data_IF_217585767734
#
_entry.id   IF_217585767734
#
_cell.length_a   1.000
_cell.length_b   1.000
_cell.length_c   1.000
_cell.angle_alpha   90.00
_cell.angle_beta   90.00
_cell.angle_gamma   90.00
#
_symmetry.space_group_name_H-M   'P 1'
#
loop_
_entity.id
_entity.type
_entity.pdbx_description
1 polymer ?
#
# COMPACT_ATOMS: atom_id res chain seq x y z
N UNK A 1 9.02 1.71 -5.50
CA UNK A 1 7.78 2.40 -5.71
C UNK A 1 6.93 1.99 -4.72
N UNK A 2 6.53 1.03 -4.12
CA UNK A 2 5.69 0.95 -3.09
C UNK A 2 6.08 1.92 -1.54
N UNK A 3 7.03 1.41 -1.16
CA UNK A 3 8.17 2.11 -0.50
C UNK A 3 7.79 4.17 -0.63
N UNK A 4 8.08 4.03 -1.32
CA UNK A 4 7.76 5.68 -1.83
C UNK A 4 6.73 6.35 -1.62
N UNK A 5 5.69 5.55 -2.60
CA UNK A 5 4.25 6.08 -2.39
C UNK A 5 3.82 5.79 -0.85
N UNK A 6 4.19 5.06 0.19
CA UNK A 6 3.39 5.21 1.24
C UNK A 6 4.13 6.12 1.86
N UNK A 7 5.73 6.60 1.76
CA UNK A 7 6.28 8.00 2.42
C UNK A 7 5.08 8.68 2.36
N UNK A 8 4.89 8.87 1.02
CA UNK A 8 4.42 10.10 0.39
C UNK A 8 3.34 9.80 0.91
N UNK A 9 2.37 8.88 1.18
CA UNK A 9 1.02 8.90 1.75
C UNK A 9 1.33 9.53 2.75
N UNK A 10 1.73 9.00 3.92
CA UNK A 10 1.81 9.75 4.99
C UNK A 10 2.71 11.18 5.14
N UNK A 11 3.19 11.87 4.23
CA UNK A 11 3.14 12.63 4.85
C UNK A 11 2.69 13.88 4.18
N UNK A 12 1.87 13.47 3.66
CA UNK A 12 0.33 13.92 2.79
C UNK A 12 -0.61 13.95 3.66
N UNK A 13 -0.51 13.05 4.98
CA UNK A 13 -1.35 13.11 6.49
C UNK A 13 -2.64 11.85 5.83
N UNK A 14 -1.95 11.26 4.73
CA UNK A 14 -2.75 9.68 4.78
C UNK A 14 -2.50 8.45 5.57
N UNK A 15 -3.27 7.79 5.60
CA UNK A 15 -2.87 6.49 6.61
C UNK A 15 -3.00 5.30 5.34
N UNK A 16 -1.63 4.62 5.44
CA UNK A 16 -1.28 3.83 4.12
C UNK A 16 -1.50 2.75 4.24
N UNK A 17 -1.81 1.73 3.49
CA UNK A 17 -2.16 0.24 3.41
C UNK A 17 -1.05 -0.13 1.94
N UNK A 18 0.12 -0.93 2.64
CA UNK A 18 0.87 -2.11 1.61
C UNK A 18 -0.22 -3.12 1.88
N UNK A 19 -0.29 -4.05 0.23
CA UNK A 19 -0.72 -5.35 -0.17
C UNK A 19 -0.24 -5.92 1.07
N UNK A 20 -1.48 -6.74 1.75
CA UNK A 20 -0.85 -7.65 3.12
C UNK A 20 0.28 -8.66 2.15
N UNK A 21 0.51 -9.46 1.46
CA UNK A 21 1.55 -10.23 1.18
C UNK A 21 2.84 -9.53 0.99
N UNK A 22 2.95 -8.46 0.90
CA UNK A 22 4.02 -7.54 0.80
C UNK A 22 4.45 -6.78 2.14
N UNK A 23 3.95 -6.94 3.40
CA UNK A 23 4.32 -6.57 4.57
C UNK A 23 5.59 -7.17 5.24
N UNK A 24 6.27 -7.90 4.90
CA UNK A 24 7.32 -8.52 5.31
C UNK A 24 8.82 -8.32 4.09
N UNK A 25 8.01 -8.00 3.26
CA UNK A 25 9.26 -7.05 2.09
C UNK A 25 10.19 -6.06 2.20
N UNK A 26 11.23 -5.96 2.56
CA UNK A 26 12.27 -4.88 3.21
C UNK A 26 12.58 -4.15 1.56
N UNK A 27 12.79 -2.32 1.73
CA UNK A 27 13.16 -1.37 0.82
C UNK A 27 14.39 -0.99 1.19
N UNK A 28 15.52 -0.99 1.33
CA UNK A 28 16.61 -0.16 2.15
C UNK A 28 16.77 -0.51 3.55
N UNK A 29 16.54 -1.47 3.77
CA UNK A 29 16.82 -2.06 5.37
C UNK A 29 15.41 -1.62 5.86
N UNK A 30 14.46 -1.16 5.28
CA UNK A 30 12.97 -0.58 6.10
C UNK A 30 12.11 -1.87 5.94
N UNK A 31 11.26 -2.52 6.56
CA UNK A 31 10.15 -3.15 6.79
C UNK A 31 9.01 -2.75 5.66
N UNK A 32 8.58 -3.22 5.20
CA UNK A 32 7.16 -2.27 4.10
C UNK A 32 5.98 -2.24 4.99
N UNK A 33 5.52 -3.24 6.29
CA UNK A 33 4.75 -3.60 6.35
C UNK A 33 4.51 -2.73 7.95
N UNK A 34 5.89 -2.17 7.97
CA UNK A 34 6.17 -0.94 9.47
C UNK A 34 5.75 0.83 8.91
N UNK A 35 5.46 0.23 6.78
CA UNK A 35 4.75 2.13 6.83
C UNK A 35 3.58 1.69 6.26
N UNK A 36 2.82 0.59 6.64
CA UNK A 36 1.40 0.06 6.77
C UNK A 36 0.46 0.02 7.69
N UNK A 37 -0.91 0.61 7.85
CA UNK A 37 -1.96 0.09 8.74
C UNK A 37 -1.44 -1.51 9.30
N UNK A 38 -1.70 -1.80 10.53
CA UNK A 38 -1.57 -3.25 11.37
C UNK A 38 -2.36 -4.30 10.40
N UNK A 39 -4.13 -3.85 10.21
CA UNK A 39 -5.14 -4.05 9.89
C UNK A 39 -6.05 -2.98 9.00
N UNK A 40 -5.90 -3.53 7.62
CA UNK A 40 -7.12 -2.75 6.49
C UNK A 40 -8.39 -2.90 7.34
N UNK A 41 -9.18 -2.19 7.39
CA UNK A 41 -10.80 -1.82 7.82
C UNK A 41 -11.44 -0.99 6.84
N UNK A 42 -12.23 -1.29 5.81
CA UNK A 42 -13.33 -0.45 5.53
C UNK A 42 -14.77 -0.76 5.69
N UNK A 43 -15.85 0.28 5.67
CA UNK A 43 -17.33 0.31 6.39
C UNK A 43 -17.78 -0.31 5.41
N UNK A 44 -18.92 -1.14 5.05
CA UNK A 44 -20.16 -1.88 4.39
C UNK A 44 -19.07 -2.53 3.10
N UNK A 45 -17.88 -3.44 3.13
CA UNK A 45 -17.97 -4.23 2.51
C UNK A 45 -17.82 -5.52 2.70
N UNK A 46 -17.68 -7.03 1.96
CA UNK A 46 -18.05 -8.03 2.39
C UNK A 46 -15.97 -8.82 2.60
N UNK A 47 -16.28 -9.37 3.33
CA UNK A 47 -14.47 -10.45 4.29
C UNK A 47 -13.97 -10.56 2.59
N UNK A 48 -14.82 -11.33 1.34
CA UNK A 48 -13.82 -11.40 0.04
C UNK A 48 -13.69 -10.29 -0.51
N UNK A 49 -14.24 -9.14 -0.71
CA UNK A 49 -13.88 -7.81 -1.44
C UNK A 49 -12.61 -7.50 -0.49
N UNK A 50 -12.58 -7.10 0.56
CA UNK A 50 -11.73 -6.80 1.88
C UNK A 50 -10.53 -7.95 1.24
N UNK A 51 -10.76 -9.34 1.55
CA UNK A 51 -9.75 -9.81 0.93
C UNK A 51 -8.75 -9.47 -0.26
N UNK A 52 -10.01 -9.16 -1.32
CA UNK A 52 -9.22 -8.74 -2.51
C UNK A 52 -8.79 -7.75 -2.56
N UNK A 53 -9.23 -6.57 -1.82
CA UNK A 53 -8.79 -5.17 -1.84
C UNK A 53 -7.28 -5.26 -1.01
N UNK A 54 -7.41 -5.67 -0.13
CA UNK A 54 -6.17 -6.24 0.52
C UNK A 54 -4.99 -6.66 -0.04
N UNK A 55 -4.87 -6.94 -1.40
CA UNK A 55 -3.83 -7.44 -1.87
C UNK A 55 -3.54 -6.07 -3.37
N UNK A 56 -4.11 -5.25 -3.47
CA UNK A 56 -3.65 -4.27 -3.92
C UNK A 56 -2.16 -3.55 -3.25
N UNK A 57 -1.51 -3.22 -4.14
CA UNK A 57 -0.04 -2.92 -3.64
C UNK A 57 0.09 -1.79 -2.96
N UNK A 58 -0.79 -0.42 -2.75
CA UNK A 58 -1.16 0.77 -2.04
C UNK A 58 -2.32 1.32 -1.85
N UNK A 59 -2.71 1.35 -0.99
CA UNK A 59 -3.72 2.34 -0.88
C UNK A 59 -3.77 3.50 0.07
N UNK A 60 -3.95 4.48 -0.19
CA UNK A 60 -4.12 5.84 0.60
C UNK A 60 -5.53 5.47 1.24
N UNK A 61 -5.60 5.89 2.75
CA UNK A 61 -7.23 6.16 3.44
C UNK A 61 -6.92 7.50 4.05
N UNK A 62 -8.32 8.54 3.76
CA UNK A 62 -8.04 9.22 4.87
C UNK A 62 -8.42 8.91 6.12
N UNK A 63 -8.41 9.71 7.53
CA UNK A 63 -8.87 9.28 8.72
C UNK A 63 -10.20 9.15 9.41
N UNK A 64 -11.19 8.64 8.22
CA UNK A 64 -12.45 7.69 8.47
C UNK A 64 -12.23 6.51 7.91
N UNK A 65 -11.23 5.95 7.30
CA UNK A 65 -10.70 4.62 6.69
C UNK A 65 -11.25 4.18 5.42
N UNK A 66 -11.90 5.95 4.41
CA UNK A 66 -12.75 5.54 3.30
C UNK A 66 -11.71 5.78 1.86
N UNK A 67 -11.00 4.91 0.99
CA UNK A 67 -10.30 4.96 0.23
C UNK A 67 -10.20 6.22 -0.72
N UNK A 68 -8.83 6.79 -0.51
CA UNK A 68 -8.29 8.00 -1.52
C UNK A 68 -7.85 8.23 -2.90
N UNK A 69 -7.30 6.73 -2.50
CA UNK A 69 -6.35 6.59 -3.62
C UNK A 69 -5.86 5.30 -3.27
N UNK A 70 -6.36 4.11 -5.05
CA UNK A 70 -4.88 3.06 -4.92
C UNK A 70 -4.21 3.22 -6.03
N UNK A 71 -3.33 2.59 -6.02
CA UNK A 71 -1.84 2.27 -6.71
C UNK A 71 -1.36 0.62 -6.96
N UNK A 72 -1.71 0.77 -8.48
CA UNK A 72 -0.72 -0.81 -9.02
C UNK A 72 0.89 -0.34 -9.31
N UNK A 73 2.12 -1.65 -8.79
CA UNK A 73 2.75 -1.03 -9.27
C UNK A 73 3.80 -2.23 -10.13
N UNK A 74 3.61 -1.94 -11.57
CA UNK A 74 3.72 -2.35 -12.65
C UNK A 74 5.77 -2.60 -12.09
N UNK A 75 6.34 -3.76 -12.02
CA UNK A 75 7.57 -4.00 -12.48
C UNK A 75 8.13 -3.60 -14.06
N UNK A 76 8.65 -2.43 -13.98
CA UNK A 76 9.20 -1.68 -15.18
C UNK A 76 10.97 -2.94 -15.71
N UNK A 77 10.57 -3.77 -16.72
CA UNK A 77 11.80 -3.98 -17.27
C UNK A 77 13.10 -3.06 -17.30
N UNK A 78 14.34 -3.53 -17.24
CA UNK A 78 15.31 -2.59 -16.49
C UNK A 78 15.59 -2.08 -18.06
N UNK A 79 15.75 -0.51 -18.00
CA UNK A 79 16.15 -0.26 -19.35
C UNK A 79 17.65 0.19 -19.33
N UNK A 80 18.15 -1.40 -19.76
CA UNK A 80 19.72 -1.10 -20.46
C UNK A 80 20.44 -0.07 -20.92
N UNK A 81 20.94 1.03 -20.73
CA UNK A 81 21.57 1.87 -21.52
C UNK A 81 22.92 1.05 -21.90
N UNK A 82 22.88 0.83 -23.75
CA UNK A 82 23.81 0.18 -24.30
C UNK A 82 24.84 1.42 -24.02
#
# INVERSE_FOLDING_TARGET
MQFYLAKLGKSLGYNVWIARNDHKRAWEDQILGEWSLKNLKLENISDTVLDTVSLIDVLWLDQDNNIVSGFEVEKSTSIYHK
#
